data_IF_635114729753
#
_entry.id   IF_635114729753
#
_cell.length_a   1.000
_cell.length_b   1.000
_cell.length_c   1.000
_cell.angle_alpha   90.00
_cell.angle_beta   90.00
_cell.angle_gamma   90.00
#
_symmetry.space_group_name_H-M   'P 1'
#
loop_
_entity.id
_entity.type
_entity.pdbx_description
1 polymer ?
#
# COMPACT_ATOMS: atom_id res chain seq x y z
N UNK A 1 3.63 -17.56 -2.66
CA UNK A 1 2.35 -17.74 -3.47
C UNK A 1 1.30 -16.65 -3.41
N UNK A 2 1.06 -15.83 -4.02
CA UNK A 2 0.65 -14.92 -3.77
C UNK A 2 -1.12 -14.55 -3.19
N UNK A 3 -1.92 -14.07 -2.49
CA UNK A 3 -3.32 -14.36 -2.08
C UNK A 3 -4.09 -13.60 -3.48
N UNK A 4 -4.88 -14.62 -3.83
CA UNK A 4 -5.62 -14.17 -4.69
C UNK A 4 -6.82 -12.99 -4.76
N UNK A 5 -7.32 -13.39 -3.24
CA UNK A 5 -7.83 -11.83 -3.00
C UNK A 5 -7.64 -10.61 -2.62
N UNK A 6 -6.62 -10.53 -2.56
CA UNK A 6 -5.41 -9.02 -2.26
C UNK A 6 -5.43 -8.61 -3.70
N UNK A 7 -4.89 -9.98 -4.89
CA UNK A 7 -4.74 -9.53 -5.98
C UNK A 7 -5.91 -8.94 -6.57
N UNK A 8 -7.35 -9.34 -6.77
CA UNK A 8 -8.79 -8.75 -7.00
C UNK A 8 -8.72 -7.87 -6.90
N UNK A 9 -8.60 -7.32 -5.37
CA UNK A 9 -8.79 -6.16 -4.38
C UNK A 9 -7.93 -5.13 -5.31
N UNK A 10 -6.31 -5.10 -5.14
CA UNK A 10 -5.88 -4.11 -6.38
C UNK A 10 -6.27 -4.12 -7.61
N UNK A 11 -6.68 -5.26 -8.25
CA UNK A 11 -7.18 -4.70 -9.73
C UNK A 11 -8.21 -3.91 -9.30
N UNK A 12 -9.44 -4.11 -8.93
CA UNK A 12 -10.40 -3.48 -8.72
C UNK A 12 -10.43 -1.62 -7.76
N UNK A 13 -9.47 -1.38 -6.93
CA UNK A 13 -8.80 -0.25 -6.71
C UNK A 13 -8.04 0.53 -8.04
N UNK A 14 -7.60 -0.05 -9.02
CA UNK A 14 -6.87 -0.05 -10.18
C UNK A 14 -8.17 0.76 -11.13
N UNK A 15 -9.38 -0.45 -11.18
CA UNK A 15 -10.73 0.15 -11.99
C UNK A 15 -10.82 1.55 -11.62
N UNK A 16 -11.68 1.27 -10.46
CA UNK A 16 -12.07 2.00 -9.44
C UNK A 16 -11.16 3.70 -9.86
N UNK A 17 -9.66 3.85 -9.40
CA UNK A 17 -9.37 5.03 -10.01
C UNK A 17 -8.85 5.41 -11.37
N UNK A 18 -8.74 4.30 -12.04
CA UNK A 18 -9.02 4.60 -13.62
C UNK A 18 -10.48 5.46 -13.72
N UNK A 19 -11.22 4.78 -13.52
CA UNK A 19 -12.98 5.29 -13.98
C UNK A 19 -13.43 6.54 -12.90
N UNK A 20 -13.33 6.35 -11.47
CA UNK A 20 -13.57 7.48 -10.92
C UNK A 20 -12.75 8.57 -11.10
N UNK A 21 -11.60 8.42 -10.99
CA UNK A 21 -10.23 9.50 -10.51
C UNK A 21 -9.65 9.88 -11.85
N UNK A 22 -10.15 9.15 -12.96
CA UNK A 22 -9.70 10.04 -14.22
C UNK A 22 -8.09 9.50 -14.54
N UNK A 23 -7.27 8.93 -13.71
CA UNK A 23 -6.22 8.08 -14.14
C UNK A 23 -5.70 7.70 -15.46
N UNK A 24 -4.92 8.07 -15.81
CA UNK A 24 -4.31 7.29 -16.99
C UNK A 24 -3.99 6.16 -17.53
N UNK A 25 -4.49 5.27 -18.42
CA UNK A 25 -3.26 4.24 -18.32
C UNK A 25 -1.97 4.51 -18.01
N UNK A 26 -1.14 4.98 -18.13
CA UNK A 26 -0.03 5.01 -17.99
C UNK A 26 0.28 5.16 -16.42
N UNK A 27 -0.49 6.02 -15.58
CA UNK A 27 -0.74 6.17 -13.98
C UNK A 27 -1.21 4.96 -13.23
N UNK A 28 -2.49 4.30 -14.01
CA UNK A 28 -2.76 3.10 -13.36
C UNK A 28 -1.36 1.65 -13.27
N UNK A 29 -0.76 1.79 -14.82
CA UNK A 29 0.23 0.69 -15.18
C UNK A 29 1.10 0.84 -13.96
N UNK A 30 2.00 1.92 -13.03
CA UNK A 30 2.81 3.02 -12.49
C UNK A 30 2.36 2.17 -11.07
N UNK A 31 1.04 2.43 -10.94
CA UNK A 31 0.43 2.01 -9.80
C UNK A 31 0.29 0.48 -9.70
N UNK A 32 0.09 -0.21 -10.68
CA UNK A 32 0.16 -1.53 -10.56
C UNK A 32 1.60 -1.88 -9.97
N UNK A 33 2.50 -1.83 -10.42
CA UNK A 33 4.10 -1.60 -10.92
C UNK A 33 4.46 -1.40 -9.10
N UNK A 34 3.98 0.10 -8.24
CA UNK A 34 4.11 0.23 -6.90
C UNK A 34 3.21 -1.03 -5.52
N UNK A 35 2.22 -1.54 -6.35
CA UNK A 35 1.59 -2.37 -5.28
C UNK A 35 1.98 -3.85 -5.71
N UNK A 36 2.69 -4.00 -6.36
CA UNK A 36 2.97 -5.31 -6.62
C UNK A 36 4.15 -5.82 -5.25
N UNK A 37 4.89 -4.70 -4.94
CA UNK A 37 5.64 -4.85 -4.02
C UNK A 37 4.84 -5.46 -2.58
N UNK A 38 3.69 -4.36 -2.51
CA UNK A 38 2.91 -4.66 -0.90
C UNK A 38 1.89 -6.30 -1.40
N UNK A 39 1.68 -6.83 -2.48
CA UNK A 39 1.45 -8.23 -2.82
C UNK A 39 1.99 -9.10 -2.16
N UNK A 40 3.54 -8.66 -2.71
CA UNK A 40 4.52 -9.97 -2.16
C UNK A 40 4.62 -10.17 -0.39
N UNK A 41 4.26 -9.36 0.23
CA UNK A 41 4.35 -8.84 1.31
C UNK A 41 3.54 -10.00 2.57
N UNK A 42 2.30 -10.00 2.34
CA UNK A 42 2.07 -10.92 3.68
C UNK A 42 2.02 -12.35 2.97
N UNK A 43 2.52 -12.41 1.48
CA UNK A 43 2.71 -14.20 1.27
C UNK A 43 0.91 -14.05 0.68
N UNK A 44 0.67 -15.36 0.95
CA UNK A 44 -0.66 -16.26 1.27
C UNK A 44 -1.92 -15.64 1.73
N UNK A 45 -1.67 -14.53 3.04
CA UNK A 45 -2.27 -14.24 3.52
C UNK A 45 -3.04 -12.59 3.26
N UNK A 46 -4.71 -12.54 3.10
CA UNK A 46 -5.38 -11.71 2.74
C UNK A 46 -4.85 -10.56 3.94
N UNK A 47 -4.97 -9.07 3.42
CA UNK A 47 -4.31 -7.90 3.80
C UNK A 47 -5.03 -7.60 5.15
N UNK A 48 -6.35 -7.74 5.14
CA UNK A 48 -6.92 -8.10 6.63
C UNK A 48 -6.96 -8.83 7.76
N UNK A 49 -6.41 -9.64 7.25
CA UNK A 49 -5.84 -10.86 8.38
C UNK A 49 -4.72 -10.83 8.56
N UNK A 50 -4.23 -9.73 8.47
CA UNK A 50 -2.80 -9.95 8.89
C UNK A 50 -2.40 -9.03 10.28
N UNK A 51 -2.37 -9.38 11.43
CA UNK A 51 -2.26 -9.26 12.31
C UNK A 51 -1.36 -8.01 13.46
N UNK A 52 -0.48 -8.22 11.99
CA UNK A 52 1.01 -7.47 12.56
C UNK A 52 0.72 -6.24 11.26
N UNK A 53 -0.08 -5.74 10.28
CA UNK A 53 0.11 -4.61 9.47
C UNK A 53 0.59 -3.81 9.32
N UNK A 54 0.08 -3.28 11.16
CA UNK A 54 0.54 -1.93 11.37
C UNK A 54 1.78 -2.15 11.67
N UNK A 55 2.29 -3.16 11.79
CA UNK A 55 3.83 -2.88 12.48
C UNK A 55 4.71 -3.59 11.93
N UNK A 56 4.46 -4.47 10.75
CA UNK A 56 5.64 -4.98 9.82
C UNK A 56 5.65 -4.76 8.75
N UNK A 57 4.37 -4.02 7.81
CA UNK A 57 4.30 -3.53 6.68
C UNK A 57 5.48 -2.12 6.64
N UNK A 58 5.29 -1.29 7.68
CA UNK A 58 6.35 -0.53 7.86
C UNK A 58 7.86 -1.03 8.01
N UNK A 59 8.31 -1.69 8.19
CA UNK A 59 9.79 -2.39 8.24
C UNK A 59 9.49 -3.16 6.80
N UNK A 60 8.98 -3.79 6.20
CA UNK A 60 9.25 -3.98 5.26
C UNK A 60 9.38 -3.14 3.85
N UNK A 61 8.11 -1.93 4.51
CA UNK A 61 8.22 -0.80 3.52
C UNK A 61 9.74 -0.42 3.40
N UNK A 62 10.27 0.13 4.85
CA UNK A 62 11.66 0.75 4.97
C UNK A 62 12.77 -0.46 4.16
N UNK A 63 12.72 -1.65 4.05
CA UNK A 63 13.66 -2.43 3.57
C UNK A 63 13.62 -2.66 1.80
N UNK A 64 12.22 -2.03 1.08
CA UNK A 64 12.24 -1.54 0.27
C UNK A 64 13.28 -0.21 -0.30
N UNK A 65 13.31 0.59 0.98
CA UNK A 65 14.13 1.84 0.69
C UNK A 65 15.93 1.56 0.74
N UNK A 66 15.83 0.62 1.73
CA UNK A 66 17.37 -0.05 1.62
C UNK A 66 18.46 -0.35 0.93
N UNK A 67 17.43 -0.59 -0.52
CA UNK A 67 17.46 -1.44 -1.27
C UNK A 67 18.26 -0.61 -2.78
N UNK A 68 18.18 0.80 -2.36
CA UNK A 68 18.75 1.57 -3.19
C UNK A 68 17.75 2.30 -4.66
N UNK A 69 16.23 2.08 -3.71
CA UNK A 69 15.36 2.99 -4.83
C UNK A 69 15.57 4.30 -4.48
N UNK A 70 15.39 5.18 -5.86
CA UNK A 70 15.16 6.40 -5.62
C UNK A 70 14.33 7.01 -4.76
N UNK A 71 14.63 8.07 -3.81
CA UNK A 71 13.53 8.78 -3.09
C UNK A 71 12.39 8.91 -3.67
N UNK A 72 12.05 9.24 -4.94
CA UNK A 72 10.87 9.73 -5.82
C UNK A 72 9.89 8.69 -5.84
N UNK A 73 10.56 7.79 -6.37
CA UNK A 73 10.20 6.36 -7.01
C UNK A 73 9.52 5.45 -5.53
N UNK A 74 10.16 6.02 -4.05
CA UNK A 74 9.78 5.27 -2.96
C UNK A 74 8.49 5.94 -2.30
N UNK A 75 8.26 7.53 -2.64
CA UNK A 75 7.55 8.31 -2.34
C UNK A 75 5.81 8.05 -3.39
N UNK A 76 6.34 7.61 -4.14
CA UNK A 76 5.47 7.08 -4.85
C UNK A 76 4.63 5.53 -4.53
N UNK A 77 5.36 4.88 -4.68
CA UNK A 77 4.97 3.60 -3.96
C UNK A 77 4.39 3.99 -2.43
N UNK A 78 4.85 4.77 -1.69
CA UNK A 78 4.12 4.87 -0.22
C UNK A 78 2.66 5.86 -0.64
N UNK A 79 2.84 6.82 -1.36
CA UNK A 79 1.84 7.41 -1.86
C UNK A 79 0.55 6.09 -2.01
N UNK A 80 1.13 5.33 -2.87
CA UNK A 80 0.20 4.41 -4.30
C UNK A 80 -0.50 3.42 -3.09
N UNK A 81 0.19 2.85 -1.87
CA UNK A 81 0.16 2.26 -0.74
C UNK A 81 -0.79 2.54 -0.18
N UNK A 82 -1.06 3.93 0.73
CA UNK A 82 -1.75 4.99 1.07
C UNK A 82 -3.13 5.15 0.54
N UNK A 83 -3.31 5.84 -0.94
CA UNK A 83 -4.22 5.58 -1.61
C UNK A 83 -5.17 4.12 -1.62
N UNK A 84 -4.53 3.11 -1.36
CA UNK A 84 -5.07 2.08 -1.46
C UNK A 84 -5.69 1.59 -0.77
N UNK A 85 -4.74 1.38 0.73
CA UNK A 85 -5.57 1.02 2.31
C UNK A 85 -6.70 2.17 2.44
N UNK A 86 -6.67 3.21 2.34
CA UNK A 86 -7.70 4.08 2.53
C UNK A 86 -8.88 4.05 1.67
N UNK A 87 -8.76 3.68 0.58
CA UNK A 87 -10.26 2.50 -0.29
C UNK A 87 -10.38 1.55 0.05
N UNK A 88 -9.06 0.67 0.17
CA UNK A 88 -9.70 -0.77 1.02
C UNK A 88 -10.12 -0.82 2.28
N UNK A 89 -10.20 0.40 3.08
CA UNK A 89 -10.87 0.42 4.36
C UNK A 89 -12.39 1.00 4.21
N UNK A 90 -12.58 1.90 3.18
CA UNK A 90 -13.60 2.17 3.09
C UNK A 90 -14.51 1.61 2.19
N UNK A 91 -14.09 0.64 1.05
CA UNK A 91 -14.85 -0.14 0.57
C UNK A 91 -15.12 -1.89 1.22
N UNK A 92 -14.03 -2.59 2.31
CA UNK A 92 -14.37 -3.63 2.69
C UNK A 92 -13.99 -3.41 4.61
N UNK A 93 -15.00 -2.52 5.21
CA UNK A 93 -14.89 -1.86 6.54
C UNK A 93 -14.40 -3.32 7.19
N UNK A 94 -15.18 -4.29 7.43
CA UNK A 94 -15.50 -5.11 8.05
C UNK A 94 -13.71 -6.15 8.08
N UNK A 95 -13.32 -6.36 6.73
CA UNK A 95 -12.15 -7.21 6.92
C UNK A 95 -11.03 -6.00 7.24
N UNK A 96 -10.94 -4.89 6.85
CA UNK A 96 -10.18 -3.97 7.37
C UNK A 96 -9.87 -3.11 8.47
N UNK A 97 -11.34 -3.86 9.59
CA UNK A 97 -11.50 -2.82 10.55
C UNK A 97 -10.39 -2.83 11.52
N UNK A 98 -9.45 -3.95 11.39
CA UNK A 98 -7.91 -4.40 12.46
C UNK A 98 -6.69 -2.97 12.10
N UNK A 99 -6.93 -2.51 10.61
CA UNK A 99 -5.94 -1.56 10.23
C UNK A 99 -6.61 0.30 10.83
N UNK A 100 -5.67 0.57 11.08
CA UNK A 100 -6.18 1.40 12.10
C UNK A 100 -5.86 2.97 11.08
N UNK A 101 -6.85 3.67 10.77
CA UNK A 101 -6.78 5.43 10.12
C UNK A 101 -5.49 5.83 10.34
N UNK A 102 -5.49 6.17 11.57
CA UNK A 102 -4.68 7.02 12.17
C UNK A 102 -3.00 6.75 11.85
N UNK A 103 -2.96 4.80 11.26
CA UNK A 103 -1.38 4.69 10.77
C UNK A 103 -1.48 5.03 9.12
N UNK A 104 -2.85 4.41 8.51
CA UNK A 104 -2.68 4.66 7.47
C UNK A 104 -2.35 6.07 6.44
N UNK A 105 -2.81 7.12 7.60
CA UNK A 105 -2.29 8.29 7.33
C UNK A 105 -1.04 8.93 7.28
N UNK A 106 -0.26 7.75 8.08
CA UNK A 106 1.12 8.35 8.59
C UNK A 106 2.21 7.32 7.89
N UNK A 107 1.15 6.59 6.68
CA UNK A 107 2.37 5.79 5.81
C UNK A 107 3.26 6.58 4.78
N UNK A 108 2.54 7.90 4.08
CA UNK A 108 3.05 8.34 3.31
C UNK A 108 4.49 9.70 3.79
N UNK A 109 4.16 9.67 5.17
CA UNK A 109 5.03 10.85 5.92
C UNK A 109 6.38 9.58 6.41
N UNK A 110 5.90 8.52 5.95
CA UNK A 110 7.57 7.85 6.75
C UNK A 110 8.61 8.01 6.34
N UNK A 111 8.81 8.80 5.10
CA UNK A 111 9.71 9.16 4.69
C UNK A 111 10.28 10.59 5.58
N UNK A 112 9.81 11.14 6.03
CA UNK A 112 9.60 12.60 6.91
C UNK A 112 10.22 12.18 8.18
N UNK A 113 9.46 10.84 9.05
CA UNK A 113 10.04 10.58 10.01
C UNK A 113 11.15 10.17 10.12
N UNK A 114 12.19 9.88 9.16
CA UNK A 114 13.92 9.59 9.45
C UNK A 114 14.58 10.85 10.11
N UNK A 115 14.05 11.95 10.17
CA UNK A 115 14.75 12.97 11.11
C UNK A 115 14.48 12.91 12.30
N UNK A 116 13.71 12.27 13.12
CA UNK A 116 13.06 12.42 14.24
C UNK A 116 13.32 10.83 14.67
N UNK A 117 14.47 10.41 14.42
CA UNK A 117 14.98 9.06 16.14
C UNK A 117 16.15 9.04 16.26
N UNK A 118 16.71 10.26 17.10
CA UNK A 118 17.79 10.75 17.95
C UNK A 118 17.90 9.46 19.16
#
# INVERSE_FOLDING_TARGET
>A
MLDRQNYLKVKLFLKFSRDVHGRSSLQISNDFEHLKALLLWPGSQPFGSVPTINTSLPDFLFQIVEKGLDPAELQSILNTTQRFLLWTKAMFPDEFQNIQLSWIMKISAIMEGKEVII
#
